data_IF_795736220359
#
_entry.id   IF_795736220359
#
_cell.length_a   1.000
_cell.length_b   1.000
_cell.length_c   1.000
_cell.angle_alpha   90.00
_cell.angle_beta   90.00
_cell.angle_gamma   90.00
#
_symmetry.space_group_name_H-M   'P 1'
#
loop_
_entity.id
_entity.type
_entity.pdbx_description
1 polymer ?
#
# COMPACT_ATOMS: atom_id res chain seq x y z
N UNK A 1 10.23 -64.68 32.90
CA UNK A 1 10.92 -64.12 34.13
C UNK A 1 11.85 -63.52 33.50
N UNK A 2 12.91 -63.80 32.68
CA UNK A 2 13.87 -63.34 31.76
C UNK A 2 13.88 -62.09 31.37
N UNK A 3 12.60 -62.13 30.36
CA UNK A 3 12.21 -61.13 29.94
C UNK A 3 11.24 -60.07 30.18
N UNK A 4 10.80 -59.92 31.12
CA UNK A 4 10.19 -58.97 32.52
C UNK A 4 11.63 -58.18 32.83
N UNK A 5 12.48 -58.94 33.56
CA UNK A 5 13.72 -57.90 34.23
C UNK A 5 14.05 -57.24 33.23
N UNK A 6 14.38 -57.61 31.81
CA UNK A 6 15.37 -57.19 30.96
C UNK A 6 14.34 -55.81 30.72
N UNK A 7 13.05 -55.87 30.63
CA UNK A 7 12.02 -54.55 30.15
C UNK A 7 11.68 -53.52 31.21
N UNK A 8 12.33 -53.99 32.78
CA UNK A 8 12.39 -53.10 34.17
C UNK A 8 13.88 -52.33 34.23
N UNK A 9 14.81 -52.88 33.67
CA UNK A 9 16.27 -52.45 33.60
C UNK A 9 16.37 -51.43 32.73
N UNK A 10 15.57 -51.29 31.75
CA UNK A 10 15.18 -50.09 30.75
C UNK A 10 15.69 -50.52 29.29
N UNK A 11 16.21 -51.97 28.83
CA UNK A 11 16.40 -52.74 27.90
C UNK A 11 15.29 -52.80 27.26
N UNK A 12 14.26 -51.73 26.53
CA UNK A 12 13.42 -51.81 26.32
C UNK A 12 11.87 -50.83 26.51
N UNK A 13 12.06 -49.27 27.00
CA UNK A 13 11.81 -48.31 28.02
C UNK A 13 12.47 -47.21 26.65
N UNK A 14 12.68 -47.43 25.66
CA UNK A 14 13.13 -46.27 24.49
C UNK A 14 13.23 -46.54 23.63
N UNK A 15 12.90 -45.50 22.67
CA UNK A 15 11.87 -45.46 21.17
C UNK A 15 13.16 -46.67 20.03
N UNK A 16 12.71 -47.37 19.57
CA UNK A 16 13.30 -48.85 18.99
C UNK A 16 14.02 -47.84 17.85
N UNK A 17 15.08 -48.91 16.87
CA UNK A 17 15.13 -47.89 15.87
C UNK A 17 14.32 -47.45 14.76
N UNK A 18 13.45 -48.39 14.92
CA UNK A 18 11.95 -47.90 13.86
C UNK A 18 11.43 -46.89 14.59
N UNK A 19 11.00 -46.26 15.68
CA UNK A 19 10.69 -45.45 16.47
C UNK A 19 11.46 -44.13 16.16
N UNK A 20 12.49 -44.33 16.22
CA UNK A 20 13.55 -43.17 15.90
C UNK A 20 13.46 -43.06 14.57
N UNK A 21 13.80 -43.37 13.49
CA UNK A 21 13.14 -43.48 12.21
C UNK A 21 12.31 -42.41 11.67
N UNK A 22 11.04 -43.43 12.22
CA UNK A 22 9.76 -42.53 12.08
C UNK A 22 9.99 -40.97 12.67
N UNK A 23 10.33 -41.05 13.68
CA UNK A 23 10.43 -39.75 14.40
C UNK A 23 11.46 -38.50 13.45
N UNK A 24 12.59 -39.27 12.90
CA UNK A 24 13.13 -38.25 12.10
C UNK A 24 12.28 -38.33 10.77
N UNK A 25 11.55 -39.15 10.15
CA UNK A 25 10.69 -39.02 9.19
C UNK A 25 9.83 -37.42 8.89
N UNK A 26 9.42 -37.64 10.28
CA UNK A 26 8.22 -36.82 10.65
C UNK A 26 8.71 -35.55 10.81
N UNK A 27 9.24 -35.79 11.69
CA UNK A 27 10.37 -34.16 11.51
C UNK A 27 10.86 -33.43 10.24
N UNK A 28 11.33 -34.26 9.13
CA UNK A 28 12.04 -33.99 7.84
C UNK A 28 10.68 -33.47 7.17
N UNK A 29 9.86 -33.83 7.02
CA UNK A 29 8.48 -34.06 6.40
C UNK A 29 7.46 -32.48 6.81
N UNK A 30 7.92 -32.37 8.16
CA UNK A 30 7.44 -31.20 9.04
C UNK A 30 8.01 -29.84 8.94
N UNK A 31 9.36 -30.01 8.48
CA UNK A 31 10.31 -28.62 7.80
C UNK A 31 9.99 -28.73 6.77
N UNK A 32 10.39 -29.84 6.04
CA UNK A 32 9.70 -29.47 4.58
C UNK A 32 8.19 -28.50 4.22
N UNK A 33 7.17 -29.25 4.93
CA UNK A 33 6.17 -28.56 4.70
C UNK A 33 6.11 -26.74 5.25
N UNK A 34 6.95 -26.90 6.38
CA UNK A 34 6.59 -25.51 6.85
C UNK A 34 7.64 -24.19 5.62
N UNK A 35 8.54 -25.14 5.42
CA UNK A 35 9.42 -24.34 4.03
C UNK A 35 8.41 -24.16 2.97
N UNK A 36 7.64 -24.89 2.62
CA UNK A 36 6.77 -24.93 1.30
C UNK A 36 5.71 -24.11 1.89
N UNK A 37 4.79 -23.98 2.85
CA UNK A 37 3.98 -23.04 3.44
C UNK A 37 4.60 -21.44 3.43
N UNK A 38 5.30 -21.57 4.01
CA UNK A 38 6.38 -20.43 4.44
C UNK A 38 6.64 -19.58 2.51
N UNK A 39 7.09 -20.11 1.99
CA UNK A 39 7.23 -19.87 0.29
C UNK A 39 5.37 -19.25 -0.22
N UNK A 40 5.13 -20.20 0.35
CA UNK A 40 3.59 -19.86 -0.52
C UNK A 40 2.91 -18.65 -0.41
N UNK A 41 3.24 -18.37 1.41
CA UNK A 41 2.83 -17.07 1.63
C UNK A 41 3.58 -16.24 1.28
N UNK A 42 4.76 -16.09 1.07
CA UNK A 42 5.70 -15.18 0.23
C UNK A 42 5.13 -14.85 -0.55
N UNK A 43 4.98 -15.74 -1.86
CA UNK A 43 4.55 -15.91 -2.80
C UNK A 43 3.28 -15.15 -3.26
N UNK A 44 2.36 -15.44 -2.59
CA UNK A 44 0.76 -14.76 -2.50
C UNK A 44 1.09 -13.13 -2.21
N UNK A 45 2.36 -13.19 -0.68
CA UNK A 45 2.16 -11.64 -0.38
C UNK A 45 2.91 -10.50 -1.90
N UNK A 46 4.26 -10.86 -2.53
CA UNK A 46 4.69 -10.36 -3.45
C UNK A 46 3.74 -10.21 -4.93
N UNK A 47 2.81 -10.84 -4.44
CA UNK A 47 1.80 -11.37 -5.94
C UNK A 47 0.67 -10.10 -5.85
N UNK A 48 0.45 -9.54 -4.54
CA UNK A 48 -0.53 -8.42 -4.17
C UNK A 48 0.42 -7.07 -4.44
N UNK A 49 1.25 -7.21 -3.96
CA UNK A 49 2.16 -5.77 -3.77
C UNK A 49 3.84 -6.39 -3.26
N UNK A 50 4.87 -6.32 -4.63
CA UNK A 50 5.75 -6.56 -5.15
C UNK A 50 6.59 -6.04 -4.45
N UNK A 51 6.81 -4.48 -3.71
CA UNK A 51 7.25 -3.30 -3.11
C UNK A 51 7.82 -4.38 -1.84
N UNK A 52 6.84 -5.18 -0.98
CA UNK A 52 7.12 -5.74 0.19
C UNK A 52 8.60 -6.07 0.24
N UNK A 53 9.22 -6.14 1.59
CA UNK A 53 10.53 -6.05 1.94
C UNK A 53 10.79 -7.57 1.82
N UNK A 54 9.85 -9.28 1.78
CA UNK A 54 10.07 -10.20 1.59
C UNK A 54 10.81 -10.87 0.45
N UNK A 55 11.69 -11.68 0.88
CA UNK A 55 12.43 -13.06 -0.08
C UNK A 55 12.09 -14.33 0.79
N UNK A 56 12.70 -15.56 0.03
CA UNK A 56 12.64 -16.70 0.37
C UNK A 56 13.12 -16.69 0.80
N UNK A 57 14.09 -16.28 2.15
CA UNK A 57 14.76 -15.95 2.93
C UNK A 57 14.80 -15.51 4.49
N UNK A 58 13.00 -14.71 4.02
CA UNK A 58 12.68 -14.05 5.24
C UNK A 58 11.90 -15.16 6.18
N UNK A 59 11.94 -14.96 7.52
CA UNK A 59 11.51 -15.60 8.68
C UNK A 59 9.79 -15.37 8.41
N UNK A 60 8.90 -16.23 9.15
CA UNK A 60 7.65 -15.79 9.52
C UNK A 60 7.35 -14.63 10.33
N UNK A 61 8.09 -13.84 11.28
CA UNK A 61 8.33 -12.67 12.15
C UNK A 61 8.19 -11.61 11.26
N UNK A 62 9.58 -11.53 9.84
CA UNK A 62 9.40 -10.71 8.61
C UNK A 62 8.04 -10.61 7.87
N UNK A 63 7.41 -12.13 7.79
CA UNK A 63 6.18 -12.04 7.08
C UNK A 63 5.09 -11.20 7.90
N UNK A 64 5.15 -11.32 9.26
CA UNK A 64 4.13 -10.97 10.37
C UNK A 64 4.82 -8.96 10.20
N UNK A 65 5.92 -8.90 10.28
CA UNK A 65 6.49 -7.41 10.08
C UNK A 65 5.49 -6.63 9.01
N UNK A 66 6.31 -7.71 7.70
CA UNK A 66 5.60 -6.70 6.49
C UNK A 66 4.10 -6.99 6.21
N UNK A 67 2.91 -7.88 7.10
CA UNK A 67 1.78 -7.74 6.72
C UNK A 67 1.10 -6.46 7.02
N UNK A 68 1.17 -5.35 8.01
CA UNK A 68 1.07 -4.07 7.95
C UNK A 68 1.23 -3.34 6.69
N UNK A 69 2.66 -3.28 6.27
CA UNK A 69 2.76 -2.89 5.17
C UNK A 69 2.12 -2.93 3.71
N UNK A 70 1.66 -4.23 3.29
CA UNK A 70 0.98 -4.59 2.24
C UNK A 70 -0.32 -3.59 1.75
N UNK A 71 0.26 -2.98 0.72
CA UNK A 71 -0.52 -1.62 0.14
C UNK A 71 -1.67 -2.69 -0.77
N UNK A 72 -3.08 -3.49 -0.36
CA UNK A 72 -3.76 -4.10 -1.12
C UNK A 72 -5.30 -3.27 -1.18
N UNK A 73 -5.80 -3.02 -2.51
CA UNK A 73 -6.79 -2.05 -2.79
C UNK A 73 -6.33 -1.41 -3.82
N UNK A 74 -8.01 -0.17 -3.80
CA UNK A 74 -8.06 0.94 -4.94
C UNK A 74 -7.61 2.16 -4.35
N UNK A 75 -6.18 2.28 -4.30
CA UNK A 75 -5.68 3.23 -3.73
C UNK A 75 -6.27 4.49 -3.96
N UNK A 76 -6.53 5.45 -2.85
CA UNK A 76 -7.29 6.46 -3.15
C UNK A 76 -7.35 7.15 -1.92
N UNK A 77 -6.90 8.48 -1.74
CA UNK A 77 -6.82 8.65 -0.35
C UNK A 77 -7.68 10.64 -0.79
N UNK A 78 -8.21 11.04 0.80
CA UNK A 78 -9.18 12.39 0.63
C UNK A 78 -8.39 13.32 1.88
N UNK A 79 -8.54 14.37 2.02
CA UNK A 79 -8.14 15.46 2.80
C UNK A 79 -8.88 17.01 2.79
N UNK A 80 -8.58 18.03 3.49
CA UNK A 80 -8.85 18.98 3.17
C UNK A 80 -7.99 19.99 3.76
N UNK A 81 -8.11 21.27 2.99
CA UNK A 81 -6.41 22.25 4.04
C UNK A 81 -7.32 23.61 3.52
N UNK A 82 -7.19 24.32 3.65
CA UNK A 82 -7.18 26.08 3.69
C UNK A 82 -5.73 26.83 2.93
N UNK A 83 -5.96 27.41 1.66
CA UNK A 83 -5.02 28.30 1.53
C UNK A 83 -5.31 29.38 1.47
N UNK A 84 -4.71 30.26 2.80
CA UNK A 84 -4.78 31.79 2.41
C UNK A 84 -4.92 32.43 1.12
N UNK A 85 -5.60 33.81 1.29
CA UNK A 85 -5.99 34.73 0.15
C UNK A 85 -4.35 34.58 -0.58
N UNK A 86 -3.19 34.76 0.02
CA UNK A 86 -2.36 35.37 -0.71
C UNK A 86 -1.44 34.07 -1.72
N UNK A 87 -1.26 34.07 -2.43
CA UNK A 87 -0.62 33.22 -3.40
C UNK A 87 0.36 31.86 -2.75
N UNK A 88 -0.57 30.70 -2.50
CA UNK A 88 -0.14 29.82 -1.44
C UNK A 88 0.11 28.66 -1.97
N UNK A 89 0.52 27.71 -1.23
CA UNK A 89 0.96 26.59 -1.92
C UNK A 89 0.37 25.66 -0.71
N UNK A 90 -0.09 24.08 -0.68
CA UNK A 90 0.05 23.38 0.33
C UNK A 90 0.59 22.06 -0.50
N UNK A 91 0.96 21.70 -0.12
CA UNK A 91 1.70 20.09 0.28
C UNK A 91 0.55 19.41 0.34
N UNK A 92 -0.11 18.26 -0.26
CA UNK A 92 -0.09 17.01 0.65
C UNK A 92 0.65 15.90 0.17
N UNK A 93 1.59 15.46 1.51
CA UNK A 93 2.25 14.10 2.18
C UNK A 93 1.72 13.41 2.57
N UNK A 94 2.95 12.31 2.22
CA UNK A 94 2.11 10.84 3.66
C UNK A 94 1.22 9.93 2.45
N UNK A 95 1.00 10.19 1.27
CA UNK A 95 0.02 9.16 0.59
C UNK A 95 0.71 7.98 0.31
N UNK A 96 0.22 7.22 0.41
CA UNK A 96 1.05 5.33 0.08
C UNK A 96 1.29 5.10 -1.43
N UNK A 97 1.08 5.62 -2.39
CA UNK A 97 0.89 5.90 -3.82
C UNK A 97 0.98 7.24 -4.19
N UNK A 98 1.54 7.01 -5.60
CA UNK A 98 1.67 7.97 -6.18
C UNK A 98 0.58 8.60 -7.32
N UNK A 99 -0.06 9.56 -7.19
CA UNK A 99 -1.47 9.89 -8.16
C UNK A 99 -1.33 9.95 -9.26
N UNK A 100 -2.36 9.58 -10.15
CA UNK A 100 -2.81 9.05 -11.54
C UNK A 100 -3.75 9.96 -11.54
N UNK A 101 -4.92 10.51 -10.90
CA UNK A 101 -5.98 11.37 -11.14
C UNK A 101 -6.02 12.04 -8.96
N UNK A 102 -6.38 13.08 -9.51
CA UNK A 102 -6.75 14.27 -8.43
C UNK A 102 -7.53 14.81 -8.84
N UNK A 103 -8.67 14.87 -7.72
CA UNK A 103 -9.79 15.68 -7.16
C UNK A 103 -9.77 16.51 -6.57
N UNK A 104 -10.36 18.09 -6.94
CA UNK A 104 -10.10 19.38 -6.21
C UNK A 104 -11.34 20.07 -6.28
N UNK A 105 -12.18 19.75 -5.24
CA UNK A 105 -13.23 20.86 -4.83
C UNK A 105 -12.95 21.75 -3.87
N UNK A 106 -13.45 23.41 -4.41
CA UNK A 106 -13.26 24.17 -3.81
C UNK A 106 -14.42 25.39 -3.31
N UNK A 107 -14.51 25.50 -2.14
CA UNK A 107 -15.06 27.06 -1.79
C UNK A 107 -14.68 28.05 -1.09
N UNK A 108 -15.50 29.20 -1.35
CA UNK A 108 -14.86 30.16 -0.77
C UNK A 108 -15.14 30.58 0.56
N UNK A 109 -16.36 30.02 1.18
CA UNK A 109 -16.68 30.05 2.28
C UNK A 109 -17.13 28.14 2.54
N UNK A 110 -17.48 28.32 4.01
CA UNK A 110 -17.91 26.50 3.97
C UNK A 110 -19.37 26.10 3.19
N UNK A 111 -20.07 26.77 2.63
CA UNK A 111 -21.44 26.72 2.33
C UNK A 111 -21.58 27.70 1.29
N UNK A 112 -20.90 27.63 0.07
CA UNK A 112 -20.84 28.12 -1.08
C UNK A 112 -21.62 26.94 -2.06
N UNK A 113 -22.50 27.21 -2.56
CA UNK A 113 -23.46 26.23 -3.48
C UNK A 113 -22.67 26.73 -4.84
N UNK A 114 -21.67 27.16 -5.35
CA UNK A 114 -21.13 27.15 -6.43
C UNK A 114 -20.02 26.96 -6.80
N UNK A 115 -19.41 25.57 -5.63
CA UNK A 115 -18.16 25.09 -5.54
C UNK A 115 -17.96 24.42 -6.96
N UNK A 116 -16.35 24.63 -7.71
CA UNK A 116 -16.14 24.11 -8.64
C UNK A 116 -15.23 22.97 -8.21
N UNK A 117 -15.19 22.05 -9.26
CA UNK A 117 -14.71 21.20 -8.98
C UNK A 117 -13.46 21.05 -10.36
N UNK A 118 -11.91 20.91 -10.24
CA UNK A 118 -11.13 20.71 -11.17
C UNK A 118 -10.53 19.12 -11.04
N UNK A 119 -10.22 19.31 -11.82
CA UNK A 119 -9.52 17.56 -11.93
C UNK A 119 -8.18 17.60 -12.58
N UNK A 120 -7.53 16.49 -12.17
CA UNK A 120 -5.80 16.60 -13.11
C UNK A 120 -5.50 15.02 -13.50
N UNK A 121 -5.71 14.37 -14.18
CA UNK A 121 -5.07 12.97 -14.27
C UNK A 121 -4.62 12.56 -15.41
N UNK A 122 -3.67 11.33 -15.42
CA UNK A 122 -2.88 10.89 -16.30
C UNK A 122 -4.18 10.36 -17.65
N UNK A 123 -3.97 10.81 -18.51
CA UNK A 123 -5.09 10.55 -19.76
C UNK A 123 -4.34 10.13 -20.77
N UNK A 124 -4.83 9.12 -21.87
CA UNK A 124 -4.48 8.90 -23.14
C UNK A 124 -4.86 10.10 -23.85
N UNK A 125 -4.68 10.79 -25.42
CA UNK A 125 -4.87 11.75 -25.99
C UNK A 125 -5.96 10.97 -26.88
N UNK A 126 -7.67 10.97 -27.31
CA UNK A 126 -8.01 10.08 -28.09
C UNK A 126 -7.59 9.34 -29.65
N UNK A 127 -6.77 8.12 -29.52
CA UNK A 127 -6.56 7.98 -30.87
C UNK A 127 -5.17 7.42 -30.64
N UNK A 128 -4.48 7.78 -29.63
CA UNK A 128 -2.84 8.30 -29.31
C UNK A 128 -2.37 6.75 -27.95
N UNK A 129 -1.45 6.00 -27.82
CA UNK A 129 -0.89 4.80 -27.59
C UNK A 129 -0.45 6.07 -26.02
N UNK A 130 -0.10 7.02 -25.65
CA UNK A 130 0.80 7.30 -25.20
C UNK A 130 -0.05 8.40 -23.98
N UNK A 131 0.19 8.36 -22.70
CA UNK A 131 -0.50 9.12 -21.36
C UNK A 131 0.05 10.16 -21.35
N UNK A 132 -0.49 11.67 -20.85
CA UNK A 132 0.18 12.31 -20.84
C UNK A 132 -1.18 13.23 -19.60
N UNK A 133 -0.21 13.82 -18.86
CA UNK A 133 -0.72 14.37 -17.51
C UNK A 133 -1.86 15.67 -18.25
N UNK A 134 -2.76 15.27 -18.08
CA UNK A 134 -4.31 16.73 -18.75
C UNK A 134 -4.54 16.94 -17.13
N UNK A 135 -5.35 18.38 -17.66
CA UNK A 135 -5.93 19.13 -16.53
C UNK A 135 -7.34 20.12 -16.66
N UNK A 136 -8.22 19.70 -16.34
CA UNK A 136 -9.47 20.43 -16.84
C UNK A 136 -9.57 21.29 -15.40
N UNK A 137 -9.79 22.27 -15.45
CA UNK A 137 -10.21 23.46 -14.68
C UNK A 137 -11.28 24.38 -15.30
N UNK A 138 -12.44 23.81 -14.53
CA UNK A 138 -13.82 24.50 -15.05
C UNK A 138 -13.88 26.13 -14.79
N UNK A 139 -14.07 26.71 -16.10
CA UNK A 139 -14.73 27.96 -16.45
C UNK A 139 -14.36 29.22 -15.94
N UNK A 140 -12.93 30.04 -15.95
CA UNK A 140 -12.18 31.56 -15.13
C UNK A 140 -11.67 30.61 -13.64
N UNK A 141 -11.60 29.05 -13.04
CA UNK A 141 -10.71 29.18 -11.87
C UNK A 141 -9.22 29.21 -12.67
N UNK A 142 -8.95 29.98 -11.96
CA UNK A 142 -7.49 30.28 -11.55
C UNK A 142 -6.49 29.59 -10.38
N UNK A 143 -7.17 28.20 -10.34
CA UNK A 143 -6.87 27.58 -9.39
C UNK A 143 -5.63 26.11 -9.93
N UNK A 144 -4.46 26.02 -9.19
CA UNK A 144 -3.46 25.09 -9.86
C UNK A 144 -3.51 24.04 -8.84
N UNK A 145 -4.00 22.70 -9.85
CA UNK A 145 -3.52 21.49 -9.97
C UNK A 145 -2.37 21.28 -9.87
N UNK A 146 -1.88 20.08 -10.10
CA UNK A 146 -0.53 19.87 -9.46
C UNK A 146 0.28 20.12 -11.44
N UNK A 147 0.55 21.16 -11.99
CA UNK A 147 1.34 21.14 -13.17
C UNK A 147 1.44 20.33 -13.98
N UNK A 148 2.99 19.02 -12.92
CA UNK A 148 2.84 18.29 -13.71
C UNK A 148 2.43 16.96 -12.71
N UNK A 149 2.54 15.89 -13.23
CA UNK A 149 2.10 14.15 -12.59
C UNK A 149 3.16 14.12 -11.90
N UNK A 150 2.23 13.69 -10.41
CA UNK A 150 3.42 13.49 -9.32
C UNK A 150 4.12 12.34 -9.50
N UNK A 151 5.50 12.30 -9.21
CA UNK A 151 6.86 11.77 -9.27
C UNK A 151 6.86 11.06 -8.24
N UNK A 152 6.11 11.42 -7.05
CA UNK A 152 6.39 10.75 -5.57
C UNK A 152 4.94 10.71 -5.22
N UNK A 153 4.96 9.99 -3.47
CA UNK A 153 3.69 9.94 -2.77
C UNK A 153 3.49 11.28 -2.22
N UNK A 154 2.92 12.21 -3.09
CA UNK A 154 2.75 13.53 -2.45
C UNK A 154 2.58 14.06 -3.64
N UNK A 155 1.54 15.15 -3.51
CA UNK A 155 1.36 16.61 -4.46
C UNK A 155 1.18 17.96 -4.15
N UNK A 156 1.43 18.93 -4.98
CA UNK A 156 1.14 20.90 -4.34
C UNK A 156 0.13 21.11 -4.93
N UNK A 157 -0.66 21.67 -4.64
CA UNK A 157 -1.88 22.37 -4.95
C UNK A 157 -1.21 23.29 -4.95
N UNK A 158 -1.79 24.90 -5.93
CA UNK A 158 -0.98 25.75 -5.96
C UNK A 158 -2.17 27.00 -6.06
N UNK A 159 -2.31 28.37 -5.46
CA UNK A 159 -3.07 29.02 -5.68
C UNK A 159 -2.75 30.25 -7.20
N UNK A 160 -3.10 30.29 -8.61
CA UNK A 160 -2.47 30.95 -9.07
C UNK A 160 -2.69 32.78 -9.61
N UNK A 161 -3.53 33.20 -8.06
CA UNK A 161 -3.55 33.99 -8.22
C UNK A 161 -3.77 34.85 -6.82
N UNK A 162 -3.86 36.28 -6.48
CA UNK A 162 -4.37 36.76 -5.01
C UNK A 162 -5.43 36.94 -4.99
N UNK A 163 -6.15 36.39 -3.69
CA UNK A 163 -7.42 36.74 -3.36
C UNK A 163 -7.49 37.51 -2.05
N UNK A 164 -8.45 37.96 -1.27
CA UNK A 164 -8.69 38.94 0.08
C UNK A 164 -9.46 37.59 0.82
N UNK A 165 -9.62 36.50 0.12
CA UNK A 165 -10.60 35.31 0.90
C UNK A 165 -9.59 34.16 1.31
N UNK A 166 -9.81 33.27 2.40
CA UNK A 166 -9.36 31.75 2.59
C UNK A 166 -9.84 31.12 2.09
N UNK A 167 -9.40 30.20 1.04
CA UNK A 167 -10.29 29.33 0.20
C UNK A 167 -9.88 27.98 0.77
N UNK A 168 -11.11 27.23 1.06
CA UNK A 168 -11.26 25.67 1.49
C UNK A 168 -11.22 24.76 0.58
N UNK A 169 -10.36 23.53 0.27
CA UNK A 169 -10.30 22.71 -0.34
C UNK A 169 -10.67 21.44 0.23
N UNK A 170 -11.32 20.62 -0.25
CA UNK A 170 -11.33 19.35 -0.33
C UNK A 170 -9.91 18.53 -1.68
N UNK A 171 -9.28 17.47 -1.31
CA UNK A 171 -8.89 16.80 -2.26
C UNK A 171 -9.36 15.21 -2.19
N UNK A 172 -8.86 14.49 -3.62
CA UNK A 172 -9.52 13.40 -3.70
C UNK A 172 -8.06 12.89 -4.17
N UNK A 173 -7.08 11.91 -4.31
CA UNK A 173 -6.14 11.59 -5.02
C UNK A 173 -6.34 10.16 -5.35
N UNK A 174 -5.82 9.82 -6.54
CA UNK A 174 -6.35 7.88 -7.03
C UNK A 174 -4.90 7.56 -7.50
N UNK A 175 -4.80 6.53 -7.31
CA UNK A 175 -3.63 5.78 -8.51
C UNK A 175 -4.35 4.99 -9.70
#
# INVERSE_FOLDING_TARGET
>A
MMSEILRDHGLGKGLNGADKKALIDAVNAADTNQSTVKTNIINALLAKDANLPLSNASTFADIIAAIPSIYIGKKWAMGTFSLPGTSSSYTVTGLGFVPSMILLHYATTSDDPTATIDVALQAKTYGGSTTTWKQSVAGMSTKTLPAAKPTGNSFVVTQAFSSSYTMYARWYAFE
#
